data_IF_989944625513
#
_entry.id   IF_989944625513
#
_cell.length_a   1.000
_cell.length_b   1.000
_cell.length_c   1.000
_cell.angle_alpha   90.00
_cell.angle_beta   90.00
_cell.angle_gamma   90.00
#
_symmetry.space_group_name_H-M   'P 1'
#
loop_
_entity.id
_entity.type
_entity.pdbx_description
1 polymer ?
#
# COMPACT_ATOMS: atom_id res chain seq x y z
N UNK A 1 -18.10 -18.93 -0.27
CA UNK A 1 -18.35 -17.92 0.17
C UNK A 1 -19.28 -16.94 -0.69
N UNK A 2 -20.56 -16.24 -0.80
CA UNK A 2 -20.83 -14.92 -1.16
C UNK A 2 -19.71 -14.18 -1.33
N UNK A 3 -19.74 -13.36 -2.40
CA UNK A 3 -18.54 -12.24 -2.34
C UNK A 3 -18.52 -11.32 -1.74
N UNK A 4 -19.04 -11.14 -0.96
CA UNK A 4 -19.40 -9.93 0.52
C UNK A 4 -18.83 -10.69 1.53
N UNK A 5 -18.20 -11.82 1.87
CA UNK A 5 -17.88 -13.15 2.85
C UNK A 5 -16.77 -13.67 2.50
N UNK A 6 -16.11 -13.83 3.34
CA UNK A 6 -14.76 -14.48 3.53
C UNK A 6 -14.49 -15.45 4.64
N UNK A 7 -13.49 -16.50 4.84
CA UNK A 7 -13.25 -17.57 5.82
C UNK A 7 -14.10 -18.97 5.65
N UNK A 8 -13.00 -19.80 6.27
CA UNK A 8 -13.64 -20.78 5.69
C UNK A 8 -15.42 -21.16 6.01
N UNK A 9 -16.16 -20.64 7.04
CA UNK A 9 -17.18 -20.98 7.44
C UNK A 9 -18.03 -19.60 6.73
N UNK A 10 -17.42 -18.51 6.04
CA UNK A 10 -18.16 -17.20 5.72
C UNK A 10 -18.52 -16.48 6.56
N UNK A 11 -17.99 -16.71 7.45
CA UNK A 11 -18.26 -15.90 9.09
C UNK A 11 -17.49 -14.38 9.05
N UNK A 12 -16.53 -13.82 7.99
CA UNK A 12 -16.16 -12.41 7.77
C UNK A 12 -17.05 -11.51 7.01
N UNK A 13 -17.07 -10.28 6.57
CA UNK A 13 -17.22 -9.16 5.84
C UNK A 13 -15.80 -9.38 4.99
N UNK A 14 -15.98 -9.48 3.39
CA UNK A 14 -15.06 -9.08 2.75
C UNK A 14 -14.91 -8.06 2.31
N UNK A 15 -14.03 -7.27 3.05
CA UNK A 15 -13.44 -5.76 3.18
C UNK A 15 -13.15 -5.33 1.64
N UNK A 16 -12.60 -6.33 0.97
CA UNK A 16 -12.08 -6.15 -0.57
C UNK A 16 -13.02 -5.46 -1.38
N UNK A 17 -14.41 -5.54 -0.75
CA UNK A 17 -15.69 -5.12 -2.07
C UNK A 17 -15.72 -4.11 -2.00
N UNK A 18 -15.17 -3.22 -0.93
CA UNK A 18 -15.46 -1.57 -1.06
C UNK A 18 -14.05 -0.75 -2.06
N UNK A 19 -13.34 -2.12 -2.59
CA UNK A 19 -12.57 -1.63 -3.70
C UNK A 19 -11.33 -0.84 -2.61
N UNK A 20 -10.52 -0.64 -1.93
CA UNK A 20 -10.02 -0.43 -1.25
C UNK A 20 -8.88 0.62 -1.38
N UNK A 21 -8.11 -0.81 -2.19
CA UNK A 21 -7.10 -0.32 -2.91
C UNK A 21 -6.86 -0.05 -4.11
N UNK A 22 -6.64 1.57 -4.46
CA UNK A 22 -5.85 2.00 -5.82
C UNK A 22 -4.87 1.56 -6.54
N UNK A 23 -4.92 2.38 -7.90
CA UNK A 23 -3.98 1.67 -8.28
C UNK A 23 -3.33 0.65 -9.06
N UNK A 24 -4.35 -0.06 -9.22
CA UNK A 24 -4.67 -1.71 -9.90
C UNK A 24 -3.64 -2.53 -8.20
N UNK A 25 -3.92 -1.97 -7.35
CA UNK A 25 -3.36 -2.79 -6.09
C UNK A 25 -4.64 -3.78 -6.11
N UNK A 26 -3.94 -5.51 -5.63
CA UNK A 26 -4.69 -6.60 -5.70
C UNK A 26 -5.17 -6.39 -3.79
N UNK A 27 -6.64 -6.35 -3.75
CA UNK A 27 -7.35 -6.31 -2.67
C UNK A 27 -6.92 -7.77 -1.73
N UNK A 28 -6.67 -8.13 -0.33
CA UNK A 28 -6.50 -9.50 0.53
C UNK A 28 -7.30 -9.00 2.00
N UNK A 29 -8.79 -9.49 1.65
CA UNK A 29 -9.31 -9.49 3.03
C UNK A 29 -8.81 -10.21 3.71
N UNK A 30 -8.15 -9.85 5.42
CA UNK A 30 -8.09 -10.28 6.28
C UNK A 30 -8.99 -10.19 7.23
N UNK A 31 -9.67 -11.64 7.05
CA UNK A 31 -10.28 -12.15 8.14
C UNK A 31 -11.28 -11.16 9.34
N UNK A 32 -11.31 -11.33 11.34
CA UNK A 32 -12.19 -11.41 11.64
C UNK A 32 -12.13 -9.63 11.92
N UNK A 33 -10.87 -9.40 11.92
CA UNK A 33 -11.00 -7.87 12.20
C UNK A 33 -11.43 -6.68 11.17
N UNK A 34 -11.94 -7.48 10.13
CA UNK A 34 -12.34 -6.59 8.70
C UNK A 34 -11.77 -5.92 8.06
N UNK A 35 -10.42 -6.38 8.14
CA UNK A 35 -9.12 -5.98 8.15
C UNK A 35 -8.48 -5.78 6.36
N UNK A 36 -8.12 -5.42 5.86
CA UNK A 36 -7.74 -5.82 4.51
C UNK A 36 -5.81 -5.47 4.40
N UNK A 37 -5.58 -6.12 3.37
CA UNK A 37 -3.80 -5.57 2.75
C UNK A 37 -3.91 -5.57 1.32
N UNK A 38 -3.11 -4.64 1.32
CA UNK A 38 -3.49 -4.31 -0.85
C UNK A 38 -1.93 -4.64 -0.57
N UNK A 39 -1.57 -5.09 -1.81
CA UNK A 39 -0.61 -5.81 -2.65
C UNK A 39 -0.59 -4.81 -3.72
N UNK A 40 0.63 -3.45 -3.94
CA UNK A 40 0.35 -2.59 -4.68
C UNK A 40 1.10 -2.81 -6.18
N UNK A 41 1.02 -2.33 -7.27
CA UNK A 41 1.72 -2.71 -8.09
C UNK A 41 3.15 -1.91 -8.17
N UNK A 42 4.14 -2.44 -8.71
CA UNK A 42 5.18 -1.40 -8.80
C UNK A 42 5.47 0.03 -9.23
N UNK A 43 5.67 0.64 -8.01
CA UNK A 43 6.17 1.89 -7.86
C UNK A 43 5.11 2.97 -7.32
N UNK A 44 4.29 1.83 -6.40
CA UNK A 44 2.88 2.30 -5.59
C UNK A 44 2.79 1.78 -4.39
N UNK A 45 2.76 2.65 -3.32
CA UNK A 45 2.69 2.18 -2.06
C UNK A 45 2.06 3.35 -1.25
N UNK A 46 2.19 3.02 0.44
CA UNK A 46 0.50 3.43 1.74
C UNK A 46 -0.24 2.24 1.34
N UNK A 47 -1.08 1.93 2.58
CA UNK A 47 -1.95 1.34 2.85
C UNK A 47 -2.88 1.02 2.14
N UNK A 48 -3.38 1.96 1.03
CA UNK A 48 -4.16 1.48 -0.22
C UNK A 48 -3.80 1.88 -1.62
N UNK A 49 -2.65 1.76 -1.78
CA UNK A 49 -1.60 2.22 -2.65
C UNK A 49 -1.97 3.35 -3.50
N UNK A 50 -2.15 4.64 -2.79
CA UNK A 50 -2.89 5.69 -3.06
C UNK A 50 -1.48 6.82 -3.66
N UNK A 51 -0.49 6.61 -3.19
CA UNK A 51 0.81 7.23 -3.53
C UNK A 51 1.89 6.74 -4.07
N UNK A 52 2.10 7.12 -5.45
CA UNK A 52 3.32 6.90 -6.48
C UNK A 52 4.58 7.27 -5.95
N UNK A 53 4.85 6.12 -5.87
CA UNK A 53 6.75 5.89 -4.61
C UNK A 53 8.02 6.00 -6.40
N UNK A 54 7.30 5.57 -7.34
CA UNK A 54 8.36 5.91 -8.52
C UNK A 54 8.78 4.61 -8.82
N UNK A 55 9.16 4.46 -10.08
CA UNK A 55 10.09 2.75 -10.19
C UNK A 55 11.37 2.94 -10.31
N UNK A 56 12.12 3.97 -9.46
CA UNK A 56 13.89 3.88 -9.50
C UNK A 56 13.59 5.50 -8.79
N UNK A 57 15.07 5.66 -7.80
CA UNK A 57 15.40 6.77 -7.15
C UNK A 57 15.71 7.90 -8.25
N UNK A 58 15.13 8.89 -8.37
CA UNK A 58 14.90 10.30 -8.79
C UNK A 58 15.26 11.44 -8.02
N UNK A 59 15.66 12.65 -8.23
CA UNK A 59 15.75 13.54 -7.30
C UNK A 59 14.52 14.12 -6.88
N UNK A 60 12.85 13.65 -7.67
CA UNK A 60 11.90 14.54 -7.32
C UNK A 60 10.97 13.42 -6.49
N UNK A 61 11.29 12.48 -5.92
CA UNK A 61 10.93 11.32 -5.54
C UNK A 61 10.49 11.33 -4.35
N UNK A 62 11.70 11.60 -3.83
CA UNK A 62 11.43 12.16 -2.09
C UNK A 62 11.98 13.65 -2.05
N UNK A 63 10.80 14.14 -0.71
CA UNK A 63 10.90 15.75 -0.47
C UNK A 63 11.52 15.83 0.52
N UNK A 64 11.68 16.90 0.48
CA UNK A 64 12.33 18.13 2.49
C UNK A 64 13.57 17.15 2.95
N UNK A 65 14.53 16.75 1.56
CA UNK A 65 16.00 16.24 1.88
C UNK A 65 15.98 14.29 2.30
N UNK A 66 14.86 13.78 1.72
CA UNK A 66 14.33 12.64 2.17
C UNK A 66 15.65 11.89 1.59
N UNK A 67 16.16 10.83 1.74
CA UNK A 67 16.98 9.72 1.09
C UNK A 67 16.30 8.46 0.45
N UNK A 68 16.02 8.41 -1.15
CA UNK A 68 15.56 7.73 -1.76
C UNK A 68 16.67 6.19 -1.26
N UNK A 69 15.67 5.11 -0.62
CA UNK A 69 16.34 3.88 -0.80
C UNK A 69 15.22 2.68 -2.10
N UNK A 70 16.15 2.10 -2.73
CA UNK A 70 15.65 1.26 -3.80
C UNK A 70 16.38 0.11 -3.79
N UNK A 71 15.27 -0.62 -2.59
CA UNK A 71 15.59 -2.53 -3.02
C UNK A 71 14.89 -3.28 -3.89
N UNK A 72 15.33 -3.34 -5.05
CA UNK A 72 14.98 -4.03 -6.23
C UNK A 72 13.66 -3.80 -6.79
N UNK A 73 12.51 -3.90 -6.20
CA UNK A 73 11.25 -4.22 -6.47
C UNK A 73 10.96 -2.47 -5.69
N UNK A 74 10.94 -2.48 -4.43
CA UNK A 74 10.11 -1.83 -3.52
C UNK A 74 11.45 -0.42 -3.84
N UNK A 75 10.32 0.76 -3.68
CA UNK A 75 11.10 2.56 -3.37
C UNK A 75 10.00 2.95 -2.24
N UNK A 76 11.71 3.14 -1.40
CA UNK A 76 11.08 3.81 -0.15
C UNK A 76 11.67 5.22 0.30
N UNK A 77 11.63 6.59 0.85
CA UNK A 77 11.65 7.63 1.49
C UNK A 77 12.11 7.12 2.83
N UNK A 78 13.80 7.72 3.09
CA UNK A 78 14.37 7.87 4.32
C UNK A 78 13.94 9.33 4.39
N UNK A 79 13.09 9.26 5.81
CA UNK A 79 12.79 10.73 6.19
C UNK A 79 13.72 11.67 7.27
N UNK A 80 14.06 12.58 7.23
CA UNK A 80 15.11 13.14 8.08
C UNK A 80 13.92 13.33 9.37
N UNK A 81 14.82 13.61 10.49
CA UNK A 81 14.46 14.19 11.75
C UNK A 81 13.04 15.63 11.41
N UNK A 82 12.16 14.87 11.82
CA UNK A 82 10.93 16.16 12.07
C UNK A 82 9.75 15.98 10.49
N UNK A 83 10.64 15.53 9.87
CA UNK A 83 9.46 14.74 8.44
C UNK A 83 8.82 13.21 9.10
N UNK A 84 7.71 12.67 8.38
CA UNK A 84 7.41 12.00 8.07
C UNK A 84 6.03 11.32 6.95
N UNK A 85 6.62 10.46 6.52
CA UNK A 85 5.70 10.25 5.15
C UNK A 85 5.68 9.26 4.21
N UNK A 86 5.27 8.80 3.51
CA UNK A 86 5.67 7.79 2.14
C UNK A 86 6.96 8.50 0.88
N UNK A 87 6.78 9.99 1.32
CA UNK A 87 8.01 10.67 0.54
C UNK A 87 8.52 11.82 1.25
N UNK A 88 8.49 11.58 2.41
CA UNK A 88 9.57 12.22 3.18
C UNK A 88 8.26 12.37 5.11
#
# INVERSE_FOLDING_TARGET
CPNYLTGDRCQYTNTCQKRPCLNQGNCIPLGPQNNFMCLCSPGFGHYDCSIYLGLSCNTSLCVNDGICDHNGTNIQCICPINFAGPRC
#
